data_IF_878419230414
#
_entry.id   IF_878419230414
#
_cell.length_a   1.000
_cell.length_b   1.000
_cell.length_c   1.000
_cell.angle_alpha   90.00
_cell.angle_beta   90.00
_cell.angle_gamma   90.00
#
_symmetry.space_group_name_H-M   'P 1'
#
loop_
_entity.id
_entity.type
_entity.pdbx_description
1 polymer ?
#
# COMPACT_ATOMS: atom_id res chain seq x y z
N UNK A 1 -0.49 10.58 -10.50
CA UNK A 1 0.23 11.69 -10.68
C UNK A 1 1.75 12.11 -9.96
N UNK A 2 2.05 11.52 -8.67
CA UNK A 2 3.19 12.20 -8.31
C UNK A 2 4.13 11.01 -9.40
N UNK A 3 3.91 10.07 -9.39
CA UNK A 3 4.67 8.92 -10.58
C UNK A 3 4.83 8.82 -12.21
N UNK A 4 3.73 9.49 -12.71
CA UNK A 4 3.90 9.68 -13.84
C UNK A 4 4.40 10.97 -14.23
N UNK A 5 4.57 12.69 -13.62
CA UNK A 5 5.16 13.20 -13.47
C UNK A 5 6.46 13.16 -13.12
N UNK A 6 6.73 12.75 -12.45
CA UNK A 6 8.45 11.71 -12.16
C UNK A 6 9.05 11.18 -13.06
N UNK A 7 7.99 10.72 -13.79
CA UNK A 7 8.60 9.43 -14.93
C UNK A 7 8.92 10.58 -16.17
N UNK A 8 7.72 11.03 -16.33
CA UNK A 8 8.06 12.35 -17.32
C UNK A 8 8.94 13.29 -17.20
N UNK A 9 9.67 13.84 -15.89
CA UNK A 9 10.67 14.09 -15.83
C UNK A 9 12.19 13.71 -16.15
N UNK A 10 11.60 12.55 -14.98
CA UNK A 10 13.18 11.45 -15.58
C UNK A 10 13.23 11.11 -16.87
N UNK A 11 12.50 10.73 -17.77
CA UNK A 11 12.16 11.00 -19.26
C UNK A 11 13.09 11.75 -19.65
N UNK A 12 12.64 12.98 -19.64
CA UNK A 12 12.94 14.18 -20.17
C UNK A 12 14.21 14.23 -19.88
N UNK A 13 14.64 14.45 -18.72
CA UNK A 13 16.72 14.78 -18.43
C UNK A 13 17.30 13.15 -18.80
N UNK A 14 16.82 12.35 -19.20
CA UNK A 14 17.63 10.83 -19.48
C UNK A 14 17.68 11.22 -21.01
N UNK A 15 16.52 11.59 -21.62
CA UNK A 15 16.79 11.89 -23.52
C UNK A 15 17.92 12.88 -23.71
N UNK A 16 17.47 13.89 -22.94
CA UNK A 16 18.68 14.78 -23.20
C UNK A 16 20.28 14.54 -22.90
N UNK A 17 20.56 13.23 -22.07
CA UNK A 17 21.93 13.10 -21.84
C UNK A 17 22.32 11.46 -22.67
N UNK A 18 23.59 11.26 -22.10
CA UNK A 18 24.24 9.92 -22.73
C UNK A 18 23.66 9.02 -22.62
N UNK A 19 22.41 8.94 -21.33
CA UNK A 19 21.72 7.69 -20.85
C UNK A 19 20.12 7.32 -21.14
N UNK A 20 19.88 7.85 -22.04
CA UNK A 20 18.70 7.95 -22.90
C UNK A 20 18.51 6.21 -23.26
N UNK A 21 19.41 5.53 -23.46
CA UNK A 21 19.44 3.99 -23.94
C UNK A 21 18.91 3.15 -22.33
N UNK A 22 18.98 3.63 -21.60
CA UNK A 22 18.94 3.05 -20.69
C UNK A 22 17.25 3.59 -19.53
N UNK A 23 16.82 4.36 -19.97
CA UNK A 23 15.77 4.85 -19.58
C UNK A 23 14.37 4.15 -19.52
N UNK A 24 14.42 2.80 -20.32
CA UNK A 24 13.25 1.85 -20.06
C UNK A 24 13.32 0.82 -18.90
N UNK A 25 15.06 0.39 -18.35
CA UNK A 25 15.69 -0.26 -17.30
C UNK A 25 15.24 0.70 -16.05
N UNK A 26 15.36 1.75 -16.34
CA UNK A 26 15.16 2.81 -15.05
C UNK A 26 13.96 3.03 -14.65
N UNK A 27 13.27 3.25 -15.93
CA UNK A 27 11.45 3.15 -16.21
C UNK A 27 10.70 1.54 -15.08
N UNK A 28 11.09 0.49 -15.29
CA UNK A 28 11.17 -0.64 -15.07
C UNK A 28 11.01 -0.68 -13.45
N UNK A 29 12.30 0.03 -13.36
CA UNK A 29 12.93 -0.05 -11.97
C UNK A 29 12.05 0.92 -10.96
N UNK A 30 11.87 1.92 -11.41
CA UNK A 30 11.21 2.91 -10.76
C UNK A 30 9.67 2.49 -10.31
N UNK A 31 9.06 1.78 -11.61
CA UNK A 31 7.63 1.17 -11.51
C UNK A 31 7.76 0.15 -10.32
N UNK A 32 8.43 -1.17 -10.73
CA UNK A 32 8.72 -1.92 -9.82
C UNK A 32 8.33 -1.02 -8.35
N UNK A 33 9.89 -0.50 -7.99
CA UNK A 33 9.26 -0.18 -6.97
C UNK A 33 8.19 0.89 -6.29
N UNK A 34 8.02 1.22 -7.33
CA UNK A 34 6.23 2.68 -6.88
C UNK A 34 5.36 1.14 -6.41
N UNK A 35 5.30 0.27 -7.45
CA UNK A 35 4.32 -0.72 -7.43
C UNK A 35 4.69 -1.53 -5.79
N UNK A 36 5.83 -1.47 -5.69
CA UNK A 36 6.06 -1.67 -4.41
C UNK A 36 6.12 -1.45 -2.98
N UNK A 37 6.40 0.34 -3.31
CA UNK A 37 5.78 0.88 -2.47
C UNK A 37 3.93 1.36 -2.17
N UNK A 38 3.28 1.00 -3.00
CA UNK A 38 2.12 1.61 -2.67
C UNK A 38 1.51 0.40 -2.20
N UNK A 39 1.57 -0.93 -2.67
CA UNK A 39 0.52 -1.94 -2.03
C UNK A 39 0.63 -2.39 -0.56
N UNK A 40 1.90 -2.26 -0.05
CA UNK A 40 1.65 -2.25 1.45
C UNK A 40 0.45 -0.68 2.02
N UNK A 41 0.72 0.26 1.14
CA UNK A 41 0.17 1.71 1.46
C UNK A 41 -1.78 1.70 1.51
N UNK A 42 -1.90 0.95 0.42
CA UNK A 42 -2.96 0.60 -0.55
C UNK A 42 -3.87 -0.35 1.04
N UNK A 43 -3.00 -1.40 1.02
CA UNK A 43 -3.50 -2.38 2.04
C UNK A 43 -3.57 -1.62 3.26
N UNK A 44 -2.51 -0.78 4.08
CA UNK A 44 -2.90 -0.16 5.36
C UNK A 44 -4.30 0.84 5.27
N UNK A 45 -4.31 1.60 3.84
CA UNK A 45 -5.23 2.64 3.96
C UNK A 45 -6.98 2.19 4.11
N UNK A 46 -6.84 1.11 3.55
CA UNK A 46 -7.86 0.22 3.12
C UNK A 46 -7.97 -0.91 4.98
N UNK A 47 -6.99 -1.10 5.47
CA UNK A 47 -7.38 -1.69 6.89
C UNK A 47 -7.24 -0.53 7.67
N UNK A 48 -7.18 0.46 7.54
CA UNK A 48 -7.83 1.68 8.32
C UNK A 48 -8.99 2.35 8.00
N UNK A 49 -9.65 2.19 7.39
CA UNK A 49 -11.09 2.33 6.92
C UNK A 49 -12.08 2.00 7.61
N UNK A 50 -13.11 2.72 8.73
CA UNK A 50 -13.52 1.37 9.42
C UNK A 50 -14.84 0.85 8.99
N UNK A 51 -15.63 1.73 7.92
CA UNK A 51 -16.59 1.40 6.79
C UNK A 51 -16.26 -0.02 6.56
N UNK A 52 -14.86 -0.79 6.81
CA UNK A 52 -14.45 -1.86 5.92
C UNK A 52 -15.22 -2.99 6.63
N UNK A 53 -14.89 -2.90 8.23
CA UNK A 53 -15.46 -3.44 9.31
C UNK A 53 -16.53 -3.93 9.52
N UNK A 54 -17.58 -3.24 8.90
CA UNK A 54 -18.99 -3.05 8.93
C UNK A 54 -19.68 -4.30 8.12
N UNK A 55 -20.77 -5.09 8.77
CA UNK A 55 -21.60 -5.89 8.63
C UNK A 55 -22.22 -5.92 7.46
N UNK A 56 -23.08 -4.91 6.95
CA UNK A 56 -23.12 -4.63 5.90
C UNK A 56 -22.48 -4.50 4.33
N UNK A 57 -20.96 -3.89 4.94
CA UNK A 57 -20.16 -3.96 3.77
C UNK A 57 -20.02 -5.61 3.23
N UNK A 58 -19.80 -6.08 4.29
CA UNK A 58 -19.08 -7.76 4.75
C UNK A 58 -20.27 -8.84 4.18
N UNK A 59 -21.43 -8.48 3.52
CA UNK A 59 -22.64 -9.37 3.45
C UNK A 59 -23.05 -9.03 2.07
N UNK A 60 -22.16 -7.94 1.75
CA UNK A 60 -22.29 -7.50 -0.06
C UNK A 60 -21.09 -8.41 -0.68
N UNK A 61 -21.16 -8.96 -1.77
CA UNK A 61 -20.27 -9.67 -2.91
C UNK A 61 -19.43 -8.23 -3.17
N UNK A 62 -18.35 -8.61 -3.52
CA UNK A 62 -17.41 -7.54 -3.90
C UNK A 62 -17.64 -8.10 -5.55
N UNK A 63 -17.12 -7.11 -6.11
CA UNK A 63 -16.47 -8.05 -7.67
C UNK A 63 -16.27 -9.38 -8.08
N UNK A 64 -16.81 -9.80 -9.22
CA UNK A 64 -16.71 -11.03 -9.24
C UNK A 64 -17.19 -11.74 -8.73
N UNK A 65 -18.43 -11.79 -7.53
CA UNK A 65 -19.11 -12.67 -6.84
C UNK A 65 -18.15 -13.89 -5.49
N UNK A 66 -17.14 -12.53 -5.20
CA UNK A 66 -16.18 -12.87 -3.94
C UNK A 66 -16.60 -12.66 -2.82
N UNK A 67 -16.85 -13.52 -1.49
CA UNK A 67 -17.21 -12.51 -0.27
C UNK A 67 -16.17 -12.08 0.23
N UNK A 68 -16.51 -10.84 0.65
CA UNK A 68 -16.10 -9.84 1.31
C UNK A 68 -15.20 -10.36 2.57
N UNK A 69 -13.91 -9.92 2.84
CA UNK A 69 -13.24 -10.06 4.28
C UNK A 69 -12.90 -8.97 4.99
N UNK A 70 -13.50 -8.72 6.08
CA UNK A 70 -12.87 -7.50 7.27
C UNK A 70 -11.45 -7.56 6.71
N UNK A 71 -10.71 -6.37 6.78
CA UNK A 71 -9.54 -6.13 6.54
C UNK A 71 -8.01 -7.41 7.75
N UNK A 72 -8.84 -7.08 8.38
CA UNK A 72 -8.25 -8.08 9.69
C UNK A 72 -8.15 -9.67 9.28
N UNK A 73 -9.17 -10.00 8.64
CA UNK A 73 -9.19 -11.35 8.08
C UNK A 73 -8.36 -11.82 6.83
N UNK A 74 -8.11 -10.98 5.92
CA UNK A 74 -7.67 -11.24 4.77
C UNK A 74 -6.06 -11.02 4.71
N UNK A 75 -5.12 -12.21 4.94
CA UNK A 75 -3.80 -12.51 5.01
C UNK A 75 -2.57 -11.52 4.36
N UNK A 76 -3.47 -11.15 3.15
CA UNK A 76 -2.42 -10.60 2.04
C UNK A 76 -2.47 -9.14 2.13
N UNK A 77 -4.12 -8.48 2.75
CA UNK A 77 -3.90 -7.23 3.64
C UNK A 77 -3.49 -7.27 4.77
N UNK A 78 -3.10 -8.19 5.97
CA UNK A 78 -2.32 -7.92 6.88
C UNK A 78 -0.96 -7.93 7.14
N UNK A 79 -0.01 -8.97 5.88
CA UNK A 79 0.91 -8.60 5.46
C UNK A 79 1.13 -7.57 4.91
N UNK A 80 0.49 -6.47 4.15
CA UNK A 80 0.49 -5.22 3.47
C UNK A 80 0.75 -4.13 4.39
N UNK A 81 0.01 -4.68 5.17
CA UNK A 81 0.02 -3.42 6.52
C UNK A 81 1.09 -3.51 7.40
N UNK A 82 1.92 -5.02 7.22
CA UNK A 82 3.08 -4.96 8.26
C UNK A 82 4.20 -4.46 7.91
N UNK A 83 4.18 -4.62 6.58
CA UNK A 83 5.12 -4.07 5.49
C UNK A 83 5.16 -2.36 5.34
N UNK A 84 3.60 -2.03 5.95
CA UNK A 84 3.55 -0.24 5.57
C UNK A 84 4.05 0.16 7.06
N UNK A 85 3.85 -0.41 7.73
CA UNK A 85 4.49 -0.06 9.33
C UNK A 85 5.79 0.14 9.45
N UNK A 86 6.45 -1.19 9.00
CA UNK A 86 8.03 -1.50 8.77
C UNK A 86 8.11 -0.27 8.31
N UNK A 87 7.85 -0.15 7.42
CA UNK A 87 8.79 1.04 7.11
C UNK A 87 8.06 2.76 6.99
N UNK A 88 6.91 2.97 7.89
CA UNK A 88 6.35 4.71 7.62
C UNK A 88 6.85 4.86 9.33
N UNK A 89 7.15 3.56 9.91
CA UNK A 89 7.93 3.95 12.08
C UNK A 89 9.45 4.35 11.70
N UNK A 90 9.67 5.06 12.34
CA UNK A 90 11.14 5.81 12.23
C UNK A 90 12.28 5.11 13.11
N UNK A 91 11.07 3.37 14.38
CA UNK A 91 11.83 2.96 14.82
C UNK A 91 11.19 1.80 15.49
N UNK A 92 11.67 0.88 15.56
CA UNK A 92 11.06 -0.49 16.49
C UNK A 92 10.15 -0.73 17.16
N UNK A 93 10.15 0.43 17.79
CA UNK A 93 9.22 0.93 19.01
C UNK A 93 7.68 1.15 18.60
N UNK A 94 8.11 2.49 17.82
CA UNK A 94 7.35 2.83 17.14
C UNK A 94 6.31 1.86 16.43
N UNK A 95 7.12 1.22 15.45
CA UNK A 95 6.32 -0.18 14.76
C UNK A 95 5.92 -1.20 15.56
N UNK A 96 5.93 -0.83 16.99
CA UNK A 96 5.41 -2.06 18.00
C UNK A 96 4.07 -1.84 18.65
N UNK A 97 4.27 0.14 18.46
CA UNK A 97 3.12 1.03 19.36
C UNK A 97 2.15 0.93 18.11
N UNK A 98 2.42 1.03 17.33
CA UNK A 98 1.25 1.30 15.77
C UNK A 98 0.97 -0.40 15.35
N UNK A 99 1.36 -1.73 15.81
CA UNK A 99 0.83 -2.65 15.87
C UNK A 99 -0.22 -2.52 17.23
N UNK A 100 -0.28 -2.41 17.88
CA UNK A 100 -1.21 -2.82 19.39
C UNK A 100 -2.18 -1.58 19.15
N UNK A 101 -1.66 -0.59 18.36
CA UNK A 101 -3.03 0.10 18.68
C UNK A 101 -3.93 -0.26 17.60
N UNK A 102 -2.96 -1.09 16.17
CA UNK A 102 -4.03 -1.44 15.34
C UNK A 102 -4.70 -2.27 15.65
N UNK A 103 -4.52 -3.32 16.73
CA UNK A 103 -5.08 -4.42 17.26
C UNK A 103 -6.01 -4.23 18.05
N UNK A 104 -6.24 -3.09 18.58
CA UNK A 104 -6.97 -2.38 19.90
C UNK A 104 -8.32 -2.17 18.99
N UNK A 105 -7.52 -1.40 17.62
CA UNK A 105 -8.60 -0.69 16.67
C UNK A 105 -9.92 -2.32 15.76
N UNK A 106 -8.91 -2.97 15.70
CA UNK A 106 -9.40 -3.94 14.11
C UNK A 106 -9.96 -5.15 15.57
N UNK A 107 -9.77 -4.71 16.71
CA UNK A 107 -10.65 -6.32 17.70
C UNK A 107 -11.30 -5.40 18.05
N UNK A 108 -12.11 -4.29 17.77
CA UNK A 108 -13.58 -2.90 18.39
C UNK A 108 -13.16 -3.04 19.77
N UNK A 109 -12.00 -2.75 20.39
CA UNK A 109 -11.62 -2.88 21.94
C UNK A 109 -11.89 -1.44 22.42
N UNK A 110 -12.37 -0.67 23.78
CA UNK A 110 -12.77 0.86 24.25
C UNK A 110 -13.80 1.22 23.59
N UNK A 111 -13.56 2.75 23.04
CA UNK A 111 -14.17 3.23 22.40
C UNK A 111 -14.63 2.78 21.26
N UNK A 112 -14.15 1.74 20.51
CA UNK A 112 -14.39 1.16 19.31
C UNK A 112 -15.26 0.41 19.29
N UNK A 113 -15.89 -0.20 20.30
CA UNK A 113 -17.10 -1.31 20.82
C UNK A 113 -18.19 -0.36 20.76
N UNK A 114 -18.46 1.01 20.77
CA UNK A 114 -19.59 1.25 21.12
C UNK A 114 -20.63 1.44 19.67
N UNK A 115 -21.71 1.67 20.07
CA UNK A 115 -22.60 0.77 19.32
C UNK A 115 -22.76 2.27 18.38
N UNK A 116 -22.43 3.54 18.51
CA UNK A 116 -21.87 4.73 17.82
C UNK A 116 -20.89 4.98 16.88
N UNK A 117 -20.12 4.51 17.47
CA UNK A 117 -18.63 4.01 16.90
C UNK A 117 -19.02 2.97 14.99
N UNK A 118 -19.36 1.97 15.45
CA UNK A 118 -19.89 1.22 14.95
C UNK A 118 -20.88 1.63 13.57
N UNK A 119 -21.93 2.70 14.00
CA UNK A 119 -22.89 3.28 12.86
C UNK A 119 -21.94 4.23 12.29
N UNK A 120 -21.53 5.37 13.24
CA UNK A 120 -20.56 6.11 12.47
C UNK A 120 -19.92 5.97 11.60
N UNK A 121 -19.15 4.49 12.05
CA UNK A 121 -18.15 3.97 10.62
C UNK A 121 -18.45 4.22 9.26
N UNK A 122 -19.78 4.04 8.92
CA UNK A 122 -20.51 4.02 7.23
C UNK A 122 -21.30 5.21 7.29
N UNK A 123 -21.42 6.28 8.22
CA UNK A 123 -22.23 7.23 8.11
C UNK A 123 -21.65 8.74 8.27
N UNK A 124 -20.11 8.37 8.40
CA UNK A 124 -19.29 9.94 8.49
C UNK A 124 -18.02 9.38 7.31
N UNK A 125 -17.50 10.48 7.34
CA UNK A 125 -16.00 10.08 6.61
C UNK A 125 -14.86 9.51 7.84
N UNK A 126 -14.05 9.01 6.94
CA UNK A 126 -13.26 7.93 7.76
C UNK A 126 -12.02 9.37 8.46
N UNK A 127 -12.05 10.31 8.45
CA UNK A 127 -11.30 11.34 8.58
C UNK A 127 -12.12 11.96 10.07
N UNK A 128 -13.56 12.31 9.86
CA UNK A 128 -13.95 12.44 11.32
C UNK A 128 -14.68 11.20 12.14
N UNK A 129 -14.63 9.78 11.61
CA UNK A 129 -14.64 8.92 12.30
C UNK A 129 -13.16 9.16 13.03
N UNK A 130 -11.46 9.06 12.51
CA UNK A 130 -10.71 8.98 13.44
C UNK A 130 -10.40 10.27 14.53
N UNK A 131 -10.97 11.56 14.15
CA UNK A 131 -10.97 12.56 15.19
C UNK A 131 -11.77 12.15 16.23
N UNK A 132 -13.28 11.64 15.82
CA UNK A 132 -14.00 11.66 16.84
C UNK A 132 -13.81 9.98 18.37
N UNK A 133 -13.40 9.05 17.25
CA UNK A 133 -13.08 7.50 18.12
C UNK A 133 -11.32 7.51 18.35
N UNK A 134 -10.86 8.42 18.02
CA UNK A 134 -8.96 7.77 17.65
C UNK A 134 -8.16 7.59 19.10
N UNK A 135 -9.04 8.49 19.91
CA UNK A 135 -8.38 8.62 21.23
C UNK A 135 -7.87 7.25 22.15
N UNK A 136 -8.43 6.47 21.30
CA UNK A 136 -8.16 4.58 21.84
C UNK A 136 -6.85 3.95 21.40
N UNK A 137 -6.73 4.88 20.12
CA UNK A 137 -5.18 4.30 19.12
C UNK A 137 -4.56 5.76 18.56
N UNK A 138 -4.10 6.84 19.78
CA UNK A 138 -3.83 7.98 19.05
C UNK A 138 -2.80 8.38 18.20
N UNK A 139 -1.95 7.34 18.37
CA UNK A 139 -0.78 7.59 17.04
C UNK A 139 -1.16 6.75 15.70
N UNK A 140 -2.13 5.80 15.37
CA UNK A 140 -2.65 4.55 14.77
C UNK A 140 -3.52 6.37 13.90
N UNK A 141 -3.97 6.90 14.56
CA UNK A 141 -5.42 7.84 14.31
C UNK A 141 -4.56 9.16 13.30
N UNK A 142 -3.27 9.23 13.81
CA UNK A 142 -2.70 10.51 13.27
C UNK A 142 -2.39 9.96 12.31
N UNK A 143 -1.85 8.28 12.35
CA UNK A 143 -1.01 7.87 10.97
C UNK A 143 -2.65 7.88 9.79
N UNK A 144 -3.98 7.22 10.56
CA UNK A 144 -5.15 7.09 9.30
C UNK A 144 -5.30 8.14 8.98
N UNK A 145 -5.30 9.68 9.93
CA UNK A 145 -5.89 10.53 8.59
C UNK A 145 -5.13 10.99 7.79
N UNK A 146 -3.67 10.52 8.27
CA UNK A 146 -2.55 11.20 6.92
C UNK A 146 -2.82 9.95 5.58
N UNK A 147 -2.62 9.10 6.07
CA UNK A 147 -3.26 8.35 4.61
C UNK A 147 -4.37 8.30 4.03
N UNK A 148 -5.34 8.39 5.18
CA UNK A 148 -6.46 8.84 4.16
C UNK A 148 -6.70 10.22 3.33
N UNK A 149 -6.31 11.39 4.15
CA UNK A 149 -6.09 12.67 3.40
C UNK A 149 -5.29 12.56 1.88
N UNK A 150 -4.41 11.68 2.12
CA UNK A 150 -3.44 11.66 0.57
C UNK A 150 -4.13 10.89 -0.45
N UNK A 151 -4.50 9.71 -0.24
CA UNK A 151 -5.54 8.73 -1.32
C UNK A 151 -6.69 9.97 -1.78
N UNK A 152 -7.22 11.14 -0.79
CA UNK A 152 -8.31 11.52 -1.13
C UNK A 152 -7.86 13.70 -2.05
N UNK A 153 -6.70 13.41 -1.67
CA UNK A 153 -6.29 14.66 -2.67
C UNK A 153 -6.77 15.27 -4.26
N UNK A 154 -7.14 16.30 -4.14
CA UNK A 154 -7.71 16.38 -5.65
C UNK A 154 -6.82 16.21 -7.30
N UNK A 155 -6.01 15.88 -6.98
CA UNK A 155 -5.45 15.38 -8.44
C UNK A 155 -5.59 13.93 -8.41
N UNK A 156 -6.48 13.16 -7.90
CA UNK A 156 -7.15 11.60 -7.73
C UNK A 156 -8.25 11.51 -8.09
N UNK A 157 -9.44 12.98 -8.20
CA UNK A 157 -10.91 12.50 -8.76
C UNK A 157 -10.93 13.32 -9.82
N UNK A 158 -10.23 13.81 -10.67
CA UNK A 158 -10.50 14.51 -11.92
C UNK A 158 -9.24 13.72 -13.22
N UNK A 159 -8.20 13.34 -12.64
CA UNK A 159 -7.01 12.55 -13.92
C UNK A 159 -7.66 11.40 -14.18
N UNK A 160 -6.52 10.90 -14.88
CA UNK A 160 -7.02 9.95 -16.09
C UNK A 160 -6.55 8.24 -14.62
N UNK A 161 -6.80 8.46 -13.26
CA UNK A 161 -6.45 7.63 -12.86
C UNK A 161 -7.91 7.10 -12.10
N UNK A 162 -8.82 8.19 -12.70
CA UNK A 162 -10.86 7.77 -12.01
C UNK A 162 -10.49 6.35 -11.85
N UNK A 163 -10.25 5.62 -13.33
CA UNK A 163 -10.44 3.91 -13.30
C UNK A 163 -9.51 2.88 -12.59
N UNK A 164 -8.60 3.75 -11.36
CA UNK A 164 -7.78 2.99 -10.29
C UNK A 164 -8.38 3.37 -8.77
N UNK A 165 -9.51 4.19 -9.04
CA UNK A 165 -10.73 4.01 -7.74
C UNK A 165 -11.04 2.25 -8.08
N UNK A 166 -9.88 1.30 -7.31
CA UNK A 166 -11.05 -0.02 -7.03
C UNK A 166 -12.27 0.32 -6.18
N UNK A 167 -13.27 0.57 -6.97
CA UNK A 167 -14.79 0.26 -6.46
C UNK A 167 -14.61 -1.08 -5.96
N UNK A 168 -14.41 -1.21 -4.77
CA UNK A 168 -14.51 -2.23 -3.81
C UNK A 168 -16.35 -2.94 -4.61
N UNK A 169 -16.60 -2.56 -5.51
CA UNK A 169 -18.28 -3.00 -6.07
C UNK A 169 -18.02 -3.14 -7.77
N UNK A 170 -17.03 -2.75 -8.07
CA UNK A 170 -16.27 -3.14 -9.51
C UNK A 170 -15.98 -4.14 -10.59
N UNK A 171 -16.19 -5.25 -10.86
CA UNK A 171 -16.35 -6.64 -11.27
C UNK A 171 -14.93 -6.95 -12.25
N UNK A 172 -14.20 -5.60 -12.27
CA UNK A 172 -12.98 -5.81 -13.16
C UNK A 172 -12.17 -6.30 -12.54
N UNK A 173 -11.86 -7.44 -12.28
CA UNK A 173 -10.25 -8.17 -11.80
C UNK A 173 -9.18 -8.99 -13.14
N UNK A 174 -9.64 -8.81 -14.28
CA UNK A 174 -9.12 -9.84 -14.98
C UNK A 174 -7.72 -9.50 -16.14
N UNK A 175 -7.36 -7.95 -15.43
CA UNK A 175 -5.94 -7.75 -16.00
C UNK A 175 -4.77 -7.67 -15.01
N UNK A 176 -4.71 -8.33 -13.80
CA UNK A 176 -3.93 -8.67 -12.95
C UNK A 176 -3.25 -10.02 -12.80
N UNK A 177 -3.87 -10.95 -12.68
CA UNK A 177 -3.33 -11.89 -12.66
C UNK A 177 -2.62 -13.08 -13.97
N UNK A 178 -3.15 -12.41 -15.25
CA UNK A 178 -2.32 -13.10 -16.23
C UNK A 178 -0.74 -12.33 -16.35
N UNK A 179 -0.62 -11.55 -15.73
CA UNK A 179 1.21 -10.68 -16.07
C UNK A 179 1.41 -11.09 -14.74
N UNK A 180 1.15 -12.23 -14.08
CA UNK A 180 1.84 -12.87 -13.06
C UNK A 180 2.34 -14.75 -13.31
N UNK A 181 1.50 -15.04 -14.41
CA UNK A 181 1.37 -16.29 -15.03
C UNK A 181 2.99 -16.29 -16.39
N UNK A 182 3.32 -15.35 -16.82
CA UNK A 182 4.03 -15.08 -18.14
C UNK A 182 5.50 -14.05 -17.76
N UNK A 183 5.38 -14.49 -16.74
CA UNK A 183 6.92 -13.74 -15.84
C UNK A 183 7.85 -15.23 -15.63
N UNK A 184 8.92 -15.49 -17.26
CA UNK A 184 9.47 -15.85 -16.91
C UNK A 184 10.53 -16.13 -16.25
N UNK A 185 11.00 -16.51 -14.81
CA UNK A 185 11.88 -17.03 -14.27
C UNK A 185 13.17 -17.35 -14.20
N UNK A 186 13.97 -16.98 -15.40
CA UNK A 186 15.40 -16.71 -15.08
C UNK A 186 16.01 -16.36 -13.66
N UNK A 187 16.42 -17.27 -13.21
CA UNK A 187 17.06 -17.20 -12.17
C UNK A 187 18.50 -16.79 -12.01
N UNK A 188 18.32 -15.71 -11.45
CA UNK A 188 19.71 -14.62 -11.16
C UNK A 188 20.30 -15.42 -9.99
N UNK A 189 21.26 -16.49 -10.57
CA UNK A 189 22.16 -17.17 -9.84
C UNK A 189 23.55 -16.67 -10.36
N UNK A 190 24.67 -15.85 -10.09
CA UNK A 190 25.80 -16.00 -10.36
C UNK A 190 26.18 -15.06 -9.09
N UNK A 191 27.48 -15.74 -8.12
CA UNK A 191 27.63 -15.51 -7.38
C UNK A 191 28.81 -14.31 -6.93
N UNK A 192 28.92 -13.64 -6.08
CA UNK A 192 30.50 -12.78 -5.87
C UNK A 192 31.74 -13.96 -5.72
N UNK A 193 32.77 -13.82 -6.54
CA UNK A 193 33.79 -13.86 -5.49
C UNK A 193 35.00 -13.54 -6.17
N UNK A 194 35.90 -12.33 -5.93
CA UNK A 194 37.56 -12.42 -5.69
C UNK A 194 38.16 -11.71 -7.09
N UNK A 195 38.74 -10.64 -7.33
CA UNK A 195 40.20 -10.55 -7.97
C UNK A 195 40.70 -9.64 -6.61
N UNK A 196 40.78 -10.07 -5.64
CA UNK A 196 42.53 -9.72 -4.50
C UNK A 196 43.50 -10.11 -5.02
N UNK A 197 44.53 -9.38 -5.07
CA UNK A 197 45.85 -9.55 -6.16
C UNK A 197 46.87 -10.36 -4.98
N UNK A 198 47.51 -11.16 -5.58
CA UNK A 198 48.98 -11.32 -5.06
C UNK A 198 49.66 -11.52 -6.40
N UNK A 199 51.20 -10.79 -6.81
CA UNK A 199 52.30 -11.37 -7.11
C UNK A 199 52.78 -12.68 -6.32
N UNK A 200 53.76 -12.92 -7.10
CA UNK A 200 55.09 -13.51 -6.71
C UNK A 200 55.67 -14.43 -7.92
N UNK A 201 56.55 -13.63 -8.50
CA UNK A 201 57.53 -14.77 -9.62
C UNK A 201 57.91 -16.30 -9.33
N UNK A 202 57.91 -16.40 -10.60
CA UNK A 202 59.20 -17.59 -10.66
C UNK A 202 59.33 -18.06 -11.98
N UNK A 203 60.24 -18.10 -12.79
CA UNK A 203 60.66 -18.98 -13.97
C UNK A 203 61.43 -18.38 -15.03
#
# INVERSE_FOLDING_TARGET
>A
MMMDNMLGEIKEVMMESMYESYFPQVEEIVLKRWEKMNIPLHCLGFALSPRFYNTHYLEKLAPGGIRRKAPNLDKEVIQGVMQAFNRIAENKDEERLLREQFATFHMKRGLYALPSAQMDAVTIEAIDWWSTYGAEAPDLAVLAKKIVTSRFSEAYKEGPHKKWDMNPESRYLEGSSSLLEDMDWEVLEEDEDRDSGKGKNKG
#
